data_IF_058755959569
#
_entry.id   IF_058755959569
#
_cell.length_a   1.000
_cell.length_b   1.000
_cell.length_c   1.000
_cell.angle_alpha   90.00
_cell.angle_beta   90.00
_cell.angle_gamma   90.00
#
_symmetry.space_group_name_H-M   'P 1'
#
loop_
_entity.id
_entity.type
_entity.pdbx_description
1 polymer ?
#
# COMPACT_ATOMS: atom_id res chain seq x y z
N UNK A 1 20.50 14.40 -29.88
CA UNK A 1 18.98 14.55 -28.96
C UNK A 1 19.24 14.45 -27.25
N UNK A 2 19.45 15.48 -27.06
CA UNK A 2 19.99 15.11 -25.51
C UNK A 2 18.49 14.70 -24.69
N UNK A 3 18.20 13.56 -23.88
CA UNK A 3 17.54 13.07 -23.14
C UNK A 3 17.30 14.34 -21.88
N UNK A 4 16.39 14.31 -22.05
CA UNK A 4 15.71 15.59 -20.81
C UNK A 4 15.64 14.30 -19.46
N UNK A 5 16.33 14.76 -18.96
CA UNK A 5 16.34 14.26 -16.96
C UNK A 5 14.51 14.34 -16.89
N UNK A 6 13.90 13.14 -17.27
CA UNK A 6 12.86 13.07 -16.62
C UNK A 6 13.08 13.71 -15.03
N UNK A 7 12.26 14.56 -14.27
CA UNK A 7 12.40 14.88 -13.35
C UNK A 7 11.33 14.40 -12.85
N UNK A 8 11.73 12.95 -12.51
CA UNK A 8 10.42 12.02 -11.46
C UNK A 8 10.11 13.13 -9.97
N UNK A 9 8.66 14.28 -10.29
CA UNK A 9 8.22 14.26 -9.49
C UNK A 9 7.76 12.75 -8.50
N UNK A 10 8.41 13.00 -7.69
CA UNK A 10 7.76 12.38 -6.13
C UNK A 10 6.30 12.42 -6.03
N UNK A 11 5.69 11.66 -6.54
CA UNK A 11 4.11 12.04 -5.95
C UNK A 11 3.75 11.43 -4.98
N UNK A 12 3.46 12.48 -4.26
CA UNK A 12 3.07 12.33 -2.91
C UNK A 12 1.49 12.10 -3.04
N UNK A 13 0.72 11.25 -2.37
CA UNK A 13 -0.80 11.30 -2.41
C UNK A 13 -1.51 12.36 -0.90
N UNK A 14 -2.53 12.99 -1.57
CA UNK A 14 -2.81 13.30 -0.36
C UNK A 14 -3.26 12.18 0.83
N UNK A 15 -4.28 12.63 2.01
CA UNK A 15 -4.67 11.44 2.78
C UNK A 15 -5.98 10.69 2.50
N UNK A 16 -6.82 11.48 1.44
CA UNK A 16 -8.24 10.74 0.38
C UNK A 16 -7.25 10.03 -0.32
N UNK A 17 -6.82 10.44 -0.93
CA UNK A 17 -6.09 9.39 -2.37
C UNK A 17 -5.03 8.32 -1.47
N UNK A 18 -4.30 8.81 -0.91
CA UNK A 18 -3.75 7.44 -0.14
C UNK A 18 -5.00 6.14 0.64
N UNK A 19 -5.91 6.69 0.92
CA UNK A 19 -6.75 6.01 1.92
C UNK A 19 -7.53 5.09 0.47
N UNK A 20 -8.44 5.80 -0.85
CA UNK A 20 -8.56 5.28 -1.61
C UNK A 20 -8.14 4.11 -2.38
N UNK A 21 -6.82 5.17 -2.56
CA UNK A 21 -5.56 3.64 -3.34
C UNK A 21 -5.25 2.48 -2.68
N UNK A 22 -5.28 2.67 -1.43
CA UNK A 22 -5.16 1.23 -0.32
C UNK A 22 -6.14 0.64 -0.10
N UNK A 23 -7.34 1.29 -0.17
CA UNK A 23 -8.87 0.42 -0.08
C UNK A 23 -9.22 -0.48 -1.60
N UNK A 24 -7.90 0.25 -2.90
CA UNK A 24 -8.37 -0.63 -3.98
C UNK A 24 -7.18 -1.81 -4.03
N UNK A 25 -6.61 -1.59 -3.45
CA UNK A 25 -5.42 -2.32 -3.43
C UNK A 25 -5.62 -3.32 -1.96
N UNK A 26 -5.90 -3.47 -1.11
CA UNK A 26 -7.00 -4.57 -0.10
C UNK A 26 -8.08 -5.44 -0.91
N UNK A 27 -8.60 -4.55 -1.85
CA UNK A 27 -9.39 -5.37 -2.29
C UNK A 27 -8.99 -6.30 -3.69
N UNK A 28 -7.83 -5.58 -4.58
CA UNK A 28 -7.19 -6.63 -5.12
C UNK A 28 -6.32 -7.30 -4.98
N UNK A 29 -5.79 -7.24 -3.51
CA UNK A 29 -4.74 -8.78 -2.99
C UNK A 29 -5.61 -9.41 -1.73
N UNK A 30 -6.51 -8.99 -1.68
CA UNK A 30 -7.18 -10.05 -0.52
C UNK A 30 -8.53 -10.24 -0.89
N UNK A 31 -9.30 -12.07 -1.16
CA UNK A 31 -10.19 -12.32 -1.21
C UNK A 31 -11.57 -11.07 -0.30
N UNK A 32 -12.90 -11.32 -1.10
CA UNK A 32 -13.71 -10.38 -0.20
C UNK A 32 -14.39 -11.08 1.27
N UNK A 33 -14.41 -12.47 1.04
CA UNK A 33 -14.92 -13.25 2.35
C UNK A 33 -13.86 -12.96 3.68
N UNK A 34 -12.42 -12.84 3.25
CA UNK A 34 -11.37 -12.63 4.43
C UNK A 34 -11.49 -10.91 4.93
N UNK A 35 -11.75 -9.76 3.51
CA UNK A 35 -11.83 -8.64 4.03
C UNK A 35 -13.22 -8.29 4.54
N UNK A 36 -14.30 -8.66 4.61
CA UNK A 36 -15.34 -9.14 5.39
C UNK A 36 -15.38 -9.73 6.70
N UNK A 37 -14.77 -10.27 6.57
CA UNK A 37 -14.39 -11.32 8.24
C UNK A 37 -13.29 -10.26 9.23
N UNK A 38 -12.53 -9.12 8.48
CA UNK A 38 -11.99 -8.03 9.34
C UNK A 38 -12.54 -6.86 8.94
N UNK A 39 -14.40 -6.50 8.82
CA UNK A 39 -15.39 -5.87 8.74
C UNK A 39 -15.36 -4.95 7.81
N UNK A 40 -15.14 -4.86 6.77
CA UNK A 40 -15.07 -4.44 5.89
C UNK A 40 -16.83 -4.16 5.03
N UNK A 41 -16.90 -3.08 4.42
CA UNK A 41 -16.44 -1.93 4.36
C UNK A 41 -16.52 -0.84 5.41
N UNK A 42 -17.67 -0.81 6.05
CA UNK A 42 -17.81 -0.34 7.76
C UNK A 42 -16.07 0.33 8.53
N UNK A 43 -15.37 -0.75 8.34
CA UNK A 43 -14.17 -0.72 9.58
C UNK A 43 -13.35 0.57 8.50
N UNK A 44 -12.54 1.52 9.37
CA UNK A 44 -11.43 2.39 8.75
C UNK A 44 -10.72 1.58 8.33
N UNK A 45 -10.14 2.00 7.01
CA UNK A 45 -8.57 1.26 6.05
C UNK A 45 -7.80 0.44 6.59
N UNK A 46 -7.00 2.02 7.39
CA UNK A 46 -5.97 1.58 8.47
C UNK A 46 -6.19 0.32 9.25
N UNK A 47 -7.40 0.61 10.13
CA UNK A 47 -7.74 -0.78 11.03
C UNK A 47 -7.76 -1.97 10.33
N UNK A 48 -8.67 -1.87 9.11
CA UNK A 48 -7.75 -3.52 8.06
C UNK A 48 -6.81 -4.00 7.38
N UNK A 49 -6.20 -2.87 6.92
CA UNK A 49 -4.69 -3.40 6.92
C UNK A 49 -3.83 -3.49 7.73
N UNK A 50 -4.16 -2.92 8.94
CA UNK A 50 -3.38 -3.53 10.09
C UNK A 50 -3.40 -5.11 10.41
N UNK A 51 -5.10 -5.52 10.44
CA UNK A 51 -5.78 -6.69 10.60
C UNK A 51 -5.55 -7.73 9.72
N UNK A 52 -5.23 -7.19 8.46
CA UNK A 52 -4.00 -8.29 7.26
C UNK A 52 -2.66 -8.48 7.58
N UNK A 53 -2.42 -7.62 8.35
CA UNK A 53 -0.56 -7.24 8.34
C UNK A 53 -0.62 -8.41 9.38
N UNK A 54 -1.81 -8.52 10.50
CA UNK A 54 -1.29 -9.78 11.56
C UNK A 54 -1.98 -10.80 11.17
N UNK A 55 -2.71 -10.83 10.39
CA UNK A 55 -3.20 -12.18 9.81
C UNK A 55 -2.11 -12.88 8.91
N UNK A 56 -1.46 -12.22 8.31
CA UNK A 56 0.52 -12.72 7.60
C UNK A 56 0.88 -13.23 8.57
N UNK A 57 1.02 -12.50 10.06
CA UNK A 57 1.66 -13.07 11.03
C UNK A 57 2.92 -12.21 11.20
N UNK A 58 2.49 -10.66 10.80
CA UNK A 58 3.79 -9.67 10.93
C UNK A 58 2.77 -8.76 11.82
N UNK A 59 3.54 -7.52 12.29
CA UNK A 59 3.12 -6.80 13.21
C UNK A 59 2.82 -5.38 12.09
N UNK A 60 2.06 -4.78 12.76
CA UNK A 60 1.92 -3.11 12.04
C UNK A 60 2.94 -2.40 12.64
N UNK A 61 3.02 -1.16 12.00
CA UNK A 61 4.16 -0.01 12.71
C UNK A 61 3.17 0.33 13.99
N UNK A 62 4.10 0.58 15.18
CA UNK A 62 3.92 1.41 16.08
C UNK A 62 3.07 2.92 16.00
N UNK A 63 2.02 2.70 16.15
CA UNK A 63 0.93 4.14 16.25
C UNK A 63 1.86 5.34 16.92
N UNK A 64 2.48 5.19 18.03
CA UNK A 64 2.86 6.36 18.57
C UNK A 64 4.42 6.79 17.78
N UNK A 65 4.82 6.20 16.77
CA UNK A 65 6.31 6.41 16.33
C UNK A 65 5.86 7.50 14.63
N UNK A 66 4.75 7.06 14.41
CA UNK A 66 3.87 7.81 13.49
C UNK A 66 3.16 8.65 13.10
N UNK A 67 3.14 9.84 12.50
CA UNK A 67 1.47 10.26 11.81
C UNK A 67 1.03 9.25 11.10
N UNK A 68 -0.32 9.42 11.64
CA UNK A 68 -1.42 9.03 10.23
C UNK A 68 -1.11 8.83 9.07
N UNK A 69 -0.57 9.45 8.17
CA UNK A 69 -0.14 9.45 7.08
C UNK A 69 1.25 8.24 6.75
N UNK A 70 2.34 8.92 7.59
CA UNK A 70 3.32 8.16 7.16
C UNK A 70 3.17 6.38 8.05
N UNK A 71 2.24 6.12 8.95
CA UNK A 71 1.78 4.99 9.29
C UNK A 71 0.91 3.79 8.17
N UNK A 72 0.04 4.78 7.44
CA UNK A 72 -0.52 4.59 6.31
C UNK A 72 0.87 3.89 4.79
N UNK A 73 1.45 4.44 4.98
CA UNK A 73 2.49 4.76 4.15
C UNK A 73 3.52 3.19 4.36
N UNK A 74 4.15 3.18 5.94
CA UNK A 74 4.81 2.02 6.51
C UNK A 74 3.88 0.87 6.41
N UNK A 75 2.64 0.87 6.90
CA UNK A 75 2.06 -0.18 6.72
C UNK A 75 1.71 -0.70 5.42
N UNK A 76 1.75 0.39 4.31
CA UNK A 76 1.66 -0.49 3.16
C UNK A 76 2.51 -1.15 2.30
N UNK A 77 3.41 -0.64 2.78
CA UNK A 77 5.05 -1.41 2.27
C UNK A 77 5.55 -2.40 3.05
N UNK A 78 4.61 -2.83 4.45
CA UNK A 78 4.48 -3.55 4.76
C UNK A 78 3.75 -4.92 4.36
N UNK A 79 2.83 -4.74 3.76
CA UNK A 79 1.48 -5.07 2.73
C UNK A 79 1.90 -5.92 2.13
N UNK A 80 2.97 -4.57 0.96
CA UNK A 80 3.54 -5.65 -0.21
C UNK A 80 4.91 -6.41 0.01
N UNK A 81 5.62 -6.43 1.25
CA UNK A 81 6.81 -7.32 1.66
C UNK A 81 6.09 -8.77 2.02
N UNK A 82 4.68 -8.56 2.47
CA UNK A 82 4.43 -9.96 3.11
C UNK A 82 3.42 -10.84 2.55
N UNK A 83 2.57 -9.75 1.33
CA UNK A 83 1.66 -10.55 0.53
C UNK A 83 2.52 -10.73 -0.76
N UNK A 84 3.35 -10.35 -1.11
CA UNK A 84 4.80 -10.49 -2.48
C UNK A 84 5.71 -10.94 -2.50
N UNK A 85 5.83 -12.61 -2.69
CA UNK A 85 7.28 -12.81 -2.75
C UNK A 85 8.06 -12.94 -4.01
N UNK A 86 7.68 -11.03 -5.20
CA UNK A 86 8.26 -11.28 -6.02
C UNK A 86 9.41 -10.36 -6.12
N UNK A 87 10.74 -10.67 -6.41
CA UNK A 87 11.89 -9.66 -6.60
C UNK A 87 11.40 -8.43 -7.65
N UNK A 88 10.53 -8.54 -8.52
CA UNK A 88 9.43 -7.58 -9.12
C UNK A 88 9.34 -6.25 -8.18
N UNK A 89 8.40 -6.68 -7.18
CA UNK A 89 8.10 -5.62 -6.33
C UNK A 89 9.07 -5.10 -5.27
N UNK A 90 9.75 -6.47 -5.29
CA UNK A 90 10.80 -5.36 -4.07
C UNK A 90 11.57 -4.55 -5.00
N UNK A 91 12.15 -4.67 -6.27
CA UNK A 91 12.96 -3.85 -6.56
C UNK A 91 12.19 -2.44 -6.80
N UNK A 92 10.54 -2.83 -7.26
CA UNK A 92 10.02 -1.26 -6.94
C UNK A 92 10.38 -0.66 -5.87
N UNK A 93 9.61 -1.61 -4.63
CA UNK A 93 9.69 -0.54 -3.26
C UNK A 93 11.32 -0.10 -2.88
N UNK A 94 12.45 -0.65 -3.53
CA UNK A 94 13.82 -0.07 -3.35
C UNK A 94 14.19 1.49 -4.35
N UNK A 95 13.66 1.50 -5.40
CA UNK A 95 13.63 2.27 -5.90
C UNK A 95 12.89 3.99 -6.09
N UNK A 96 11.29 3.76 -5.69
CA UNK A 96 10.06 4.02 -5.82
C UNK A 96 9.49 4.58 -4.66
N UNK A 97 8.80 5.24 -4.19
CA UNK A 97 7.36 5.92 -2.92
C UNK A 97 7.00 4.80 -2.97
N UNK A 98 6.25 4.25 -1.72
CA UNK A 98 5.29 3.54 -1.52
C UNK A 98 3.81 4.14 -2.31
N UNK A 99 3.70 5.52 -2.54
CA UNK A 99 2.62 6.09 -3.13
C UNK A 99 2.89 6.09 -4.89
N UNK A 100 4.10 5.70 -5.18
CA UNK A 100 4.38 5.62 -6.58
C UNK A 100 4.19 3.99 -6.64
N UNK A 101 4.49 3.06 -5.90
CA UNK A 101 4.14 1.54 -5.90
C UNK A 101 3.18 1.28 -5.99
N UNK A 102 1.96 1.97 -5.53
CA UNK A 102 0.72 1.64 -4.99
C UNK A 102 0.09 1.88 -6.55
N UNK A 103 0.24 2.80 -7.13
CA UNK A 103 -0.31 3.51 -8.42
C UNK A 103 0.06 2.69 -9.51
N UNK A 104 1.69 2.12 -9.34
CA UNK A 104 1.96 1.62 -10.77
C UNK A 104 1.31 -0.12 -10.20
N UNK A 105 1.23 -0.78 -9.43
CA UNK A 105 -0.08 -2.02 -8.73
C UNK A 105 -0.97 -1.98 -9.55
N UNK A 106 -1.63 -0.77 -9.38
CA UNK A 106 -3.05 -0.44 -9.24
C UNK A 106 -3.21 -0.10 -10.70
N UNK A 107 -2.37 0.00 -11.63
CA UNK A 107 -1.99 0.60 -13.00
C UNK A 107 -1.96 -1.26 -13.76
N UNK A 108 -1.01 -1.66 -13.05
CA UNK A 108 -1.23 -3.09 -13.94
C UNK A 108 -1.93 -4.15 -13.62
N UNK A 109 -3.01 -3.86 -12.67
CA UNK A 109 -4.13 -4.69 -12.23
C UNK A 109 -5.19 -4.12 -12.81
N UNK A 110 -5.57 -3.23 -13.51
CA UNK A 110 -6.23 -2.58 -14.50
C UNK A 110 -6.00 -3.03 -16.35
N UNK A 111 -5.70 -3.75 -16.40
CA UNK A 111 -4.75 -4.40 -17.84
C UNK A 111 -5.18 -5.57 -18.43
#
# INVERSE_FOLDING_TARGET
>A
MKKMPVLLIQRILSEKDLTENIRELLYLLIDEPTLVGFGWPDKPVDEVLELVIQRCGHVPVNRDHYGYMDRLRENAKLLFTVVIDDNAVKTLLNNQTVDEVILHVLRLAKT
#
